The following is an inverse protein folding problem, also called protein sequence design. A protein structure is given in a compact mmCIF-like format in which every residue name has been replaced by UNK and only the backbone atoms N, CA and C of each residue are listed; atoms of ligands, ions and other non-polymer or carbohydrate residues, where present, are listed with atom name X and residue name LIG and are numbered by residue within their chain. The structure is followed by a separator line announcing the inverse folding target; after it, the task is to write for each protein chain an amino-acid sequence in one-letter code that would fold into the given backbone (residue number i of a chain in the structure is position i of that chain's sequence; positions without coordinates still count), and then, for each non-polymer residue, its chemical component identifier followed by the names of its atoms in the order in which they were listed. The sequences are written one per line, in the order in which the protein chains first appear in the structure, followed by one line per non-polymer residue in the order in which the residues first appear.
data_IF_776352261387
#
_entry.id   IF_776352261387
#
_cell.length_a   1.000
_cell.length_b   1.000
_cell.length_c   1.000
_cell.angle_alpha   90.00
_cell.angle_beta   90.00
_cell.angle_gamma   90.00
#
_symmetry.space_group_name_H-M   'P 1'
#
loop_
_entity.id
_entity.type
_entity.pdbx_description
1 polymer ?
#
# COMPACT_ATOMS: atom_id res chain seq x y z
N UNK A 1 -0.06 22.11 1.35
CA UNK A 1 -1.24 20.41 1.06
C UNK A 1 -0.70 19.90 2.24
N UNK A 2 0.02 20.35 2.68
CA UNK A 2 0.20 19.68 4.32
C UNK A 2 -0.44 20.53 5.34
N UNK A 3 -1.21 21.81 5.28
CA UNK A 3 -1.84 22.48 6.33
C UNK A 3 -3.36 21.72 5.87
N UNK A 4 -3.69 21.76 4.50
CA UNK A 4 -5.16 21.19 4.50
C UNK A 4 -5.14 19.31 5.18
N UNK A 5 -4.28 18.45 4.83
CA UNK A 5 -4.64 17.17 5.16
C UNK A 5 -4.46 17.38 6.66
N UNK A 6 -3.85 18.12 7.46
CA UNK A 6 -3.59 18.56 9.05
C UNK A 6 -5.26 19.06 9.78
N UNK A 7 -5.43 19.79 8.37
CA UNK A 7 -7.02 19.70 9.17
C UNK A 7 -8.18 18.81 9.01
N UNK A 8 -7.84 18.10 7.59
CA UNK A 8 -9.09 16.66 7.87
C UNK A 8 -8.75 15.43 8.54
N UNK A 9 -7.89 15.65 9.25
CA UNK A 9 -7.13 14.55 10.27
C UNK A 9 -7.38 15.11 11.49
N UNK A 10 -7.84 16.48 11.88
CA UNK A 10 -8.29 17.26 13.40
C UNK A 10 -9.79 17.18 12.79
N UNK A 11 -10.35 17.39 11.76
CA UNK A 11 -11.73 16.90 11.61
C UNK A 11 -12.09 15.26 11.84
N UNK A 12 -11.35 14.39 11.60
CA UNK A 12 -11.81 13.03 11.82
C UNK A 12 -11.52 12.46 13.08
N UNK A 13 -10.78 13.31 13.58
CA UNK A 13 -10.92 13.33 15.61
C UNK A 13 -11.99 14.07 16.21
N UNK A 14 -12.56 15.24 16.10
CA UNK A 14 -13.84 15.83 16.14
C UNK A 14 -14.55 14.99 15.68
N UNK A 15 -14.87 14.09 14.83
CA UNK A 15 -15.96 13.15 14.91
C UNK A 15 -15.82 11.47 15.25
N UNK A 16 -14.77 11.46 16.14
CA UNK A 16 -14.36 9.96 16.71
C UNK A 16 -13.48 9.02 15.60
N UNK A 17 -13.64 9.28 14.63
CA UNK A 17 -13.20 8.37 13.66
C UNK A 17 -11.59 8.32 13.99
N UNK A 18 -10.85 9.09 14.63
CA UNK A 18 -9.80 8.82 14.66
C UNK A 18 -9.08 9.28 16.30
N UNK A 19 -8.22 8.63 17.14
CA UNK A 19 -8.10 9.35 18.06
C UNK A 19 -6.42 10.14 18.13
N UNK A 20 -5.80 11.39 18.32
CA UNK A 20 -4.91 12.25 18.59
C UNK A 20 -4.33 11.85 19.73
N UNK A 21 -3.16 11.48 19.76
CA UNK A 21 -2.21 11.08 20.95
C UNK A 21 -1.20 11.88 20.54
N UNK A 22 -1.22 13.11 21.68
CA UNK A 22 -0.03 13.79 21.42
C UNK A 22 1.21 13.08 22.43
N UNK A 23 2.43 13.08 21.54
CA UNK A 23 3.30 12.59 21.73
C UNK A 23 4.41 13.58 22.76
N UNK A 24 4.48 13.34 24.28
CA UNK A 24 5.32 13.92 25.09
C UNK A 24 6.82 14.03 24.80
N UNK A 25 6.72 12.83 23.55
CA UNK A 25 8.57 13.19 23.59
C UNK A 25 9.00 14.12 22.56
N UNK A 26 10.60 13.88 22.49
CA UNK A 26 11.15 15.47 22.23
C UNK A 26 10.69 15.53 20.62
N UNK A 27 10.23 14.86 20.18
CA UNK A 27 9.91 15.31 18.41
C UNK A 27 9.00 16.01 18.48
N UNK A 28 7.35 15.75 19.32
CA UNK A 28 5.84 16.60 19.20
C UNK A 28 5.22 16.35 18.21
N UNK A 29 5.85 14.71 17.45
CA UNK A 29 4.87 14.41 16.57
C UNK A 29 3.30 13.21 17.20
N UNK A 30 2.42 14.07 16.82
CA UNK A 30 1.06 13.05 16.96
C UNK A 30 0.74 12.17 16.07
N UNK A 31 0.43 11.19 17.12
CA UNK A 31 0.19 10.07 16.88
C UNK A 31 -1.58 10.20 16.61
N UNK A 32 -2.33 9.36 14.93
CA UNK A 32 -3.24 9.31 14.93
C UNK A 32 -3.38 8.14 14.89
N UNK A 33 -4.56 7.61 15.65
CA UNK A 33 -5.14 5.85 15.49
C UNK A 33 -6.60 5.69 15.05
N UNK A 34 -6.73 4.59 14.16
CA UNK A 34 -8.36 4.61 14.61
C UNK A 34 -8.69 3.45 15.21
N UNK A 35 -10.07 3.99 15.94
CA UNK A 35 -10.30 2.69 17.20
C UNK A 35 -10.51 1.41 15.89
N UNK A 36 -10.70 0.08 16.61
CA UNK A 36 -10.88 -0.93 15.95
C UNK A 36 -12.15 -1.01 15.46
N UNK A 37 -13.56 -0.43 15.90
CA UNK A 37 -14.77 0.03 15.39
C UNK A 37 -14.88 0.17 14.16
N UNK A 38 -14.39 1.87 14.09
CA UNK A 38 -14.15 2.21 12.90
C UNK A 38 -13.17 1.48 11.75
N UNK A 39 -12.05 0.37 11.80
CA UNK A 39 -11.26 -0.33 11.73
C UNK A 39 -12.18 -1.36 10.76
N UNK A 40 -12.99 -2.06 11.76
CA UNK A 40 -13.75 -3.11 11.44
C UNK A 40 -14.78 -2.73 10.34
N UNK A 41 -15.45 -1.39 10.61
CA UNK A 41 -16.58 -0.49 9.72
C UNK A 41 -15.97 -0.21 8.19
N UNK A 42 -14.97 -0.07 8.20
CA UNK A 42 -13.83 0.37 7.03
C UNK A 42 -13.09 -0.78 5.94
N UNK A 43 -12.98 -2.01 6.91
CA UNK A 43 -13.19 -2.82 6.46
C UNK A 43 -14.40 -3.64 5.61
N UNK A 44 -15.41 -3.38 6.42
CA UNK A 44 -16.56 -3.94 6.06
C UNK A 44 -17.18 -3.36 4.76
N UNK A 45 -17.04 -1.90 4.91
CA UNK A 45 -17.31 -1.28 3.97
C UNK A 45 -16.45 -0.96 2.39
N UNK A 46 -15.34 -1.45 2.23
CA UNK A 46 -14.54 -1.28 1.27
C UNK A 46 -14.48 -2.98 1.11
N UNK A 47 -14.93 -3.43 1.72
CA UNK A 47 -15.42 -5.34 1.21
C UNK A 47 -14.43 -5.58 0.70
N UNK A 48 -14.63 -5.87 -1.13
CA UNK A 48 -13.31 -6.35 -2.00
C UNK A 48 -12.54 -5.73 -2.79
N UNK A 49 -13.00 -4.07 -2.82
CA UNK A 49 -12.68 -3.16 -3.33
C UNK A 49 -10.92 -2.75 -3.22
N UNK A 50 -10.87 -2.87 -1.99
CA UNK A 50 -9.77 -2.30 -1.00
C UNK A 50 -9.18 -3.56 -0.48
N UNK A 51 -7.64 -4.23 -0.98
CA UNK A 51 -7.52 -4.79 -0.73
C UNK A 51 -5.61 -4.64 0.03
N UNK A 52 -5.42 -4.39 1.27
CA UNK A 52 -4.12 -4.88 1.92
C UNK A 52 -3.68 -6.39 1.46
N UNK A 53 -2.19 -6.15 1.19
CA UNK A 53 -1.55 -7.55 1.24
C UNK A 53 -0.58 -7.48 2.23
N UNK A 54 -0.10 -8.46 3.11
CA UNK A 54 1.40 -8.82 3.58
C UNK A 54 1.99 -9.68 2.40
N UNK A 55 3.72 -9.79 2.56
CA UNK A 55 3.92 -11.11 2.13
C UNK A 55 4.22 -11.93 3.07
N UNK A 56 2.63 -12.56 3.23
CA UNK A 56 2.96 -13.85 3.94
C UNK A 56 2.37 -14.98 2.82
N UNK A 57 2.66 -16.82 3.15
CA UNK A 57 2.36 -18.03 2.22
C UNK A 57 0.52 -17.89 1.11
N UNK A 58 -0.07 -17.05 2.38
CA UNK A 58 -1.29 -17.37 1.46
C UNK A 58 -2.27 -15.94 1.05
N UNK A 59 -1.33 -14.89 0.40
CA UNK A 59 -1.50 -13.65 -0.25
C UNK A 59 -2.85 -14.19 -1.71
N UNK A 60 -3.61 -13.37 -1.46
CA UNK A 60 -4.85 -13.64 -2.35
C UNK A 60 -5.44 -12.28 -2.40
N UNK A 61 -5.57 -11.21 -3.82
CA UNK A 61 -5.94 -10.09 -3.80
C UNK A 61 -7.29 -10.48 -4.77
N UNK A 62 -8.65 -10.61 -4.54
CA UNK A 62 -9.83 -10.28 -5.49
C UNK A 62 -9.65 -9.82 -6.30
N UNK A 63 -10.22 -10.29 -7.58
CA UNK A 63 -10.12 -10.18 -9.20
C UNK A 63 -10.92 -9.11 -9.24
N UNK A 64 -11.81 -8.57 -8.41
CA UNK A 64 -12.55 -6.69 -8.47
C UNK A 64 -11.76 -6.28 -7.89
N UNK A 65 -10.79 -6.50 -7.16
CA UNK A 65 -10.02 -5.24 -6.39
C UNK A 65 -10.16 -3.90 -7.21
N UNK A 66 -10.40 -3.04 -6.68
CA UNK A 66 -9.85 -1.27 -7.64
C UNK A 66 -8.66 -1.07 -6.69
N UNK A 67 -8.39 -1.13 -5.65
CA UNK A 67 -7.44 -0.82 -4.71
C UNK A 67 -6.91 -1.48 -4.13
N UNK A 68 -5.29 -1.57 -4.47
CA UNK A 68 -4.52 -3.08 -3.73
C UNK A 68 -3.07 -2.21 -2.99
N UNK A 69 -2.56 -2.71 -1.94
CA UNK A 69 -1.55 -2.79 -1.64
C UNK A 69 -0.49 -3.74 -0.91
N UNK A 70 0.37 -3.49 -1.22
CA UNK A 70 1.75 -5.00 -0.95
C UNK A 70 2.36 -4.00 -0.03
N UNK A 71 2.45 -4.65 1.74
CA UNK A 71 2.88 -4.24 2.94
C UNK A 71 4.26 -5.15 2.98
N UNK A 72 5.42 -5.02 2.64
CA UNK A 72 6.30 -5.68 3.18
C UNK A 72 7.06 -5.46 4.54
N UNK A 73 7.15 -6.72 5.37
CA UNK A 73 7.26 -6.56 6.34
C UNK A 73 8.38 -7.32 6.62
N UNK A 74 8.66 -7.69 5.90
CA UNK A 74 10.00 -8.98 5.65
C UNK A 74 11.69 -7.99 5.85
N UNK A 75 12.22 -7.81 6.80
CA UNK A 75 13.62 -8.22 7.11
C UNK A 75 13.96 -8.95 6.16
N UNK A 76 14.29 -8.89 5.10
CA UNK A 76 15.18 -10.16 4.45
C UNK A 76 15.86 -10.89 4.81
N UNK A 77 15.66 -11.41 5.40
CA UNK A 77 17.43 -12.84 6.08
C UNK A 77 18.34 -12.86 5.07
N UNK A 78 19.11 -11.94 4.81
CA UNK A 78 20.13 -12.13 4.12
C UNK A 78 20.28 -12.82 2.80
N UNK A 79 19.81 -12.51 2.14
CA UNK A 79 19.55 -13.47 0.50
C UNK A 79 18.83 -12.22 -0.30
N UNK A 80 19.99 -12.16 -1.44
CA UNK A 80 19.68 -11.26 -2.63
C UNK A 80 18.10 -11.68 -2.83
N UNK A 81 16.75 -11.21 -3.16
CA UNK A 81 15.77 -11.67 -4.26
C UNK A 81 15.89 -11.71 -5.35
N UNK A 82 15.94 -13.47 -5.27
CA UNK A 82 15.77 -14.12 -6.58
C UNK A 82 14.44 -14.25 -7.42
N UNK A 83 14.79 -13.66 -8.65
CA UNK A 83 13.51 -13.43 -9.73
C UNK A 83 12.20 -14.44 -9.22
N UNK A 84 12.26 -15.40 -9.00
CA UNK A 84 11.01 -16.07 -8.37
C UNK A 84 10.62 -15.39 -6.95
N UNK A 85 10.88 -14.67 -6.07
CA UNK A 85 11.09 -14.49 -4.71
C UNK A 85 9.59 -12.98 -5.19
N UNK A 86 10.58 -12.04 -5.67
CA UNK A 86 9.11 -11.15 -6.51
C UNK A 86 7.85 -11.09 -7.90
N UNK A 87 8.14 -12.70 -8.16
CA UNK A 87 7.14 -13.27 -9.18
C UNK A 87 6.36 -13.69 -7.93
N UNK A 88 6.57 -14.35 -6.67
CA UNK A 88 5.69 -14.84 -6.06
C UNK A 88 4.99 -13.95 -5.22
N UNK A 89 5.47 -12.80 -5.03
CA UNK A 89 5.03 -11.51 -4.09
C UNK A 89 4.15 -11.10 -4.71
N UNK A 90 4.01 -10.59 -6.36
CA UNK A 90 3.44 -10.18 -7.38
C UNK A 90 2.04 -10.47 -8.69
N UNK A 91 2.25 -12.00 -8.05
CA UNK A 91 1.86 -13.14 -8.97
C UNK A 91 -0.31 -12.72 -8.09
N UNK A 92 -0.28 -12.06 -7.00
CA UNK A 92 -1.67 -12.19 -6.76
C UNK A 92 -2.22 -10.89 -7.15
N UNK A 93 -1.45 -9.93 -7.48
CA UNK A 93 -1.85 -8.80 -8.26
C UNK A 93 -1.82 -8.70 -9.99
N UNK A 94 -1.39 -9.64 -10.41
CA UNK A 94 -2.14 -9.88 -11.87
C UNK A 94 -3.24 -10.76 -12.23
N UNK A 95 -3.74 -11.08 -11.41
CA UNK A 95 -5.36 -11.66 -11.40
C UNK A 95 -6.32 -10.50 -11.27
N UNK A 96 -6.28 -9.74 -10.76
CA UNK A 96 -6.85 -8.30 -10.06
C UNK A 96 -6.40 -7.65 -11.78
N UNK A 97 -7.89 -7.86 -12.48
CA UNK A 97 -8.01 -7.14 -13.82
C UNK A 97 -8.53 -5.74 -13.91
N UNK A 98 -9.59 -5.33 -12.64
CA UNK A 98 -9.98 -4.24 -12.19
C UNK A 98 -9.20 -2.74 -11.34
N UNK A 99 -8.21 -3.50 -10.97
CA UNK A 99 -7.04 -2.72 -10.35
C UNK A 99 -6.93 -1.48 -11.04
N UNK A 100 -7.40 0.06 -9.88
CA UNK A 100 -6.85 1.45 -10.50
C UNK A 100 -6.31 1.92 -9.83
N UNK A 101 -5.49 1.30 -8.15
CA UNK A 101 -4.39 1.94 -7.73
C UNK A 101 -3.71 0.50 -7.23
N UNK A 102 -2.64 0.93 -7.21
CA UNK A 102 -1.33 0.06 -6.71
C UNK A 102 -0.69 0.54 -6.22
N UNK A 103 -0.40 0.03 -4.61
CA UNK A 103 0.80 1.12 -3.64
C UNK A 103 1.77 -0.05 -3.12
N UNK A 104 3.26 0.39 -3.14
CA UNK A 104 4.00 -0.41 -2.59
C UNK A 104 4.50 0.10 -1.30
N UNK A 105 4.10 -0.45 0.10
CA UNK A 105 4.97 0.29 0.91
C UNK A 105 5.57 -0.46 1.85
N UNK A 106 6.53 0.18 1.90
CA UNK A 106 7.78 -0.81 3.07
C UNK A 106 8.66 -1.59 2.65
N UNK A 107 8.53 -1.32 1.12
CA UNK A 107 9.70 -2.49 0.30
C UNK A 107 11.32 -1.90 0.58
N UNK A 108 11.94 -2.33 1.29
CA UNK A 108 13.14 -1.86 1.34
C UNK A 108 13.94 -1.44 -0.21
N UNK A 109 14.69 -0.31 -0.51
CA UNK A 109 15.12 0.28 -1.87
C UNK A 109 16.10 -0.25 -2.28
N UNK A 110 16.81 -1.32 -1.26
CA UNK A 110 18.20 -1.94 -1.38
C UNK A 110 18.12 -2.94 -2.59
N UNK A 111 16.19 -3.84 -2.34
CA UNK A 111 16.28 -5.32 -3.04
C UNK A 111 15.33 -5.27 -3.86
N UNK A 112 14.91 -3.59 -4.45
CA UNK A 112 13.87 -3.63 -5.57
C UNK A 112 14.98 -2.81 -6.55
N UNK A 113 16.35 -3.24 -6.47
CA UNK A 113 17.13 -2.87 -7.37
C UNK A 113 16.68 -2.22 -9.16
N UNK A 114 16.18 -3.30 -9.72
CA UNK A 114 15.05 -2.83 -10.92
C UNK A 114 13.37 -2.85 -10.21
N UNK A 115 12.89 -1.92 -11.01
CA UNK A 115 11.81 -2.40 -10.92
C UNK A 115 11.38 -3.81 -11.65
N UNK A 116 10.52 -4.47 -11.26
CA UNK A 116 10.56 -5.83 -11.49
C UNK A 116 9.83 -5.89 -12.89
N UNK A 117 10.56 -6.74 -13.88
CA UNK A 117 10.48 -6.26 -15.33
C UNK A 117 9.07 -7.12 -15.60
N UNK A 118 8.81 -7.67 -14.69
CA UNK A 118 7.48 -8.93 -14.59
C UNK A 118 6.33 -7.59 -14.21
N UNK A 119 6.67 -6.87 -13.37
CA UNK A 119 5.38 -5.58 -13.42
C UNK A 119 5.21 -4.84 -14.13
N UNK A 120 6.17 -4.57 -14.88
CA UNK A 120 6.11 -3.53 -16.25
C UNK A 120 5.81 -4.40 -17.74
N UNK A 121 5.90 -5.53 -17.82
CA UNK A 121 5.56 -6.49 -18.66
C UNK A 121 4.39 -6.74 -18.57
N UNK A 122 3.65 -6.82 -17.31
CA UNK A 122 2.17 -6.98 -16.90
C UNK A 122 1.28 -5.73 -16.63
N UNK A 123 2.21 -4.57 -16.85
CA UNK A 123 1.30 -3.37 -16.96
C UNK A 123 -0.12 -3.20 -17.29
N UNK A 124 0.69 -3.57 -18.80
CA UNK A 124 0.28 -3.85 -20.13
C UNK A 124 -1.55 -4.32 -20.03
N UNK A 125 -1.81 -5.47 -18.89
CA UNK A 125 -2.79 -6.36 -18.50
C UNK A 125 -3.83 -5.35 -17.78
N UNK A 126 -3.40 -3.83 -17.13
CA UNK A 126 -3.94 -3.82 -15.90
C UNK A 126 -4.83 -2.59 -16.83
N UNK A 127 -5.61 -2.65 -17.80
CA UNK A 127 -6.18 -2.11 -18.35
C UNK A 127 -7.25 -0.41 -17.50
N UNK A 128 -7.27 -0.64 -16.88
CA UNK A 128 -8.17 0.40 -15.58
C UNK A 128 -7.02 0.72 -14.58
N UNK A 129 -5.64 0.79 -14.23
CA UNK A 129 -4.69 1.28 -13.47
C UNK A 129 -4.46 2.43 -13.77
N UNK A 130 -4.70 3.68 -13.13
CA UNK A 130 -4.63 5.31 -13.18
C UNK A 130 -3.39 4.93 -12.01
N UNK A 131 -3.12 4.53 -10.92
CA UNK A 131 -2.11 5.34 -9.93
C UNK A 131 -1.12 4.18 -9.68
N UNK A 132 0.11 4.05 -10.00
CA UNK A 132 0.98 3.25 -9.49
C UNK A 132 1.65 4.17 -8.70
N UNK A 133 2.14 3.54 -7.43
CA UNK A 133 3.01 3.90 -6.31
C UNK A 133 4.03 3.10 -6.21
N UNK A 134 5.21 3.62 -6.59
CA UNK A 134 6.66 2.90 -6.16
C UNK A 134 7.04 3.92 -5.50
N UNK A 135 6.91 5.11 -4.92
CA UNK A 135 7.50 5.92 -4.17
C UNK A 135 8.37 5.48 -3.07
N UNK A 136 7.60 4.28 -1.85
CA UNK A 136 8.30 3.86 -0.91
C UNK A 136 9.70 2.56 -1.30
N UNK A 137 9.50 2.02 -2.65
CA UNK A 137 10.43 1.04 -3.50
C UNK A 137 11.33 1.64 -4.28
N UNK A 138 11.61 3.15 -4.90
CA UNK A 138 12.36 4.08 -5.29
C UNK A 138 12.10 5.64 -5.27
N UNK A 139 12.79 6.26 -4.27
CA UNK A 139 12.50 7.81 -4.18
C UNK A 139 13.06 8.28 -5.50
N UNK A 140 12.20 7.69 -6.79
CA UNK A 140 12.71 9.01 -8.12
C UNK A 140 11.90 8.60 -8.96
N UNK A 141 10.67 7.54 -8.60
CA UNK A 141 9.59 7.07 -9.88
C UNK A 141 8.32 6.95 -9.52
N UNK A 142 7.53 8.01 -9.58
CA UNK A 142 5.72 7.86 -9.19
C UNK A 142 5.48 8.31 -10.32
N UNK A 143 4.73 7.42 -11.01
CA UNK A 143 4.56 7.26 -12.55
C UNK A 143 3.30 7.65 -13.01
N UNK A 144 2.40 8.43 -12.92
CA UNK A 144 0.92 8.70 -12.65
C UNK A 144 0.41 8.36 -14.59
N UNK A 145 -0.46 7.36 -14.76
CA UNK A 145 -0.60 6.69 -16.25
C UNK A 145 -2.01 7.61 -16.25
N UNK A 146 -2.07 8.43 -17.68
CA UNK A 146 -3.38 9.37 -17.81
C UNK A 146 -4.20 8.20 -18.97
#
# INVERSE_FOLDING_TARGET
MEETGSEYLNELCQRSFMQCLESNGRNGQSIYTMHNVIHDMAQMVAGEECRTVTLSESCRVPENALHASLLCDVVFSSGTPTADTETKVLKPFFKAKCLRSLILVGVPIHELTHVPQKLVNNLCRFTRLYTLDLSNANPRKTIFYR
#
